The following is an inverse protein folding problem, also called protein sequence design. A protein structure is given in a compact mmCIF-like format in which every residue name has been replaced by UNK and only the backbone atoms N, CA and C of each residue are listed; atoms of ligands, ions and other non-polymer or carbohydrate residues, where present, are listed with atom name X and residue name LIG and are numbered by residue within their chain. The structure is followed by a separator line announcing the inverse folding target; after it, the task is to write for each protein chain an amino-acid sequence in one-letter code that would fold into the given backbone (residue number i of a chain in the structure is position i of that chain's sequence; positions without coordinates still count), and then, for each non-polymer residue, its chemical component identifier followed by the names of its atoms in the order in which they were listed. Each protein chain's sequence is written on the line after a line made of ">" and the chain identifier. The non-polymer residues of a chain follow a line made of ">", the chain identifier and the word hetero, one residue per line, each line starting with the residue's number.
data_IF_472073689243
#
_entry.id   IF_472073689243
#
_cell.length_a   1.000
_cell.length_b   1.000
_cell.length_c   1.000
_cell.angle_alpha   90.00
_cell.angle_beta   90.00
_cell.angle_gamma   90.00
#
_symmetry.space_group_name_H-M   'P 1'
#
loop_
_entity.id
_entity.type
_entity.pdbx_description
1 polymer ?
#
# COMPACT_ATOMS: atom_id res chain seq x y z
N UNK A 1 -2.32 -10.36 16.32
CA UNK A 1 -3.91 -10.21 15.88
C UNK A 1 -4.45 -10.99 16.52
N UNK A 2 -4.59 -12.12 16.87
CA UNK A 2 -5.02 -13.64 17.38
C UNK A 2 -5.22 -12.91 19.01
N UNK A 3 -4.24 -12.38 19.80
CA UNK A 3 -4.10 -11.92 21.04
C UNK A 3 -5.01 -10.66 21.43
N UNK A 4 -5.40 -10.13 20.18
CA UNK A 4 -5.96 -8.49 20.11
C UNK A 4 -7.86 -9.19 19.60
N UNK A 5 -8.13 -10.18 18.96
CA UNK A 5 -9.27 -10.62 18.53
C UNK A 5 -9.63 -10.22 17.15
N UNK A 6 -8.66 -9.76 16.64
CA UNK A 6 -8.16 -9.42 15.37
C UNK A 6 -8.50 -10.70 14.41
N UNK A 7 -9.79 -10.84 13.62
CA UNK A 7 -9.88 -11.90 12.50
C UNK A 7 -8.86 -11.93 11.13
N UNK A 8 -9.66 -10.81 10.87
CA UNK A 8 -9.08 -9.58 9.38
C UNK A 8 -8.20 -8.45 9.78
N UNK A 9 -7.34 -8.05 9.06
CA UNK A 9 -6.63 -6.77 8.82
C UNK A 9 -6.26 -6.12 7.77
N UNK A 10 -7.25 -5.10 7.33
CA UNK A 10 -6.81 -4.17 6.22
C UNK A 10 -5.17 -3.38 6.01
N UNK A 11 -4.61 -3.80 5.15
CA UNK A 11 -2.72 -2.67 5.27
C UNK A 11 -2.89 -2.43 4.37
N UNK A 12 -2.14 -0.60 4.42
CA UNK A 12 -1.79 0.15 3.58
C UNK A 12 -0.29 0.96 4.49
N UNK A 13 -0.05 1.17 3.39
CA UNK A 13 1.68 1.85 3.23
C UNK A 13 1.67 2.91 4.46
N UNK A 14 3.10 3.47 5.00
CA UNK A 14 2.92 4.28 6.28
C UNK A 14 3.44 5.28 5.52
N UNK A 15 2.51 6.30 6.01
CA UNK A 15 2.18 7.67 5.42
C UNK A 15 3.98 8.16 4.64
N UNK A 16 4.74 7.98 5.39
CA UNK A 16 6.28 8.24 4.61
C UNK A 16 6.28 7.84 3.36
N UNK A 17 6.20 6.87 3.30
CA UNK A 17 6.22 6.43 1.78
C UNK A 17 5.04 7.16 0.59
N UNK A 18 4.71 8.41 0.81
CA UNK A 18 3.71 9.01 0.04
C UNK A 18 4.36 9.00 -1.13
N UNK A 19 5.19 10.09 -0.83
CA UNK A 19 6.55 10.94 -1.29
C UNK A 19 5.91 11.83 -2.28
N UNK A 20 4.11 12.22 -1.49
CA UNK A 20 3.73 13.20 -2.37
C UNK A 20 4.87 14.87 -3.18
N UNK A 21 5.02 15.11 -2.09
CA UNK A 21 6.36 16.37 -2.17
C UNK A 21 7.50 16.24 -3.07
N UNK A 22 8.11 14.81 -3.71
CA UNK A 22 8.67 14.26 -4.41
C UNK A 22 8.30 14.35 -6.13
N UNK A 23 8.94 14.37 -6.67
CA UNK A 23 8.99 14.27 -8.53
C UNK A 23 8.13 12.84 -8.29
N UNK A 24 7.41 13.19 -9.50
CA UNK A 24 5.67 12.13 -9.86
C UNK A 24 6.89 10.54 -9.91
N UNK A 25 7.47 10.50 -10.51
CA UNK A 25 8.67 9.49 -11.21
C UNK A 25 8.76 8.85 -9.67
N UNK A 26 9.47 9.58 -8.61
CA UNK A 26 9.80 8.89 -7.70
C UNK A 26 8.69 8.45 -6.60
N UNK A 27 7.68 9.34 -6.40
CA UNK A 27 6.18 8.76 -5.99
C UNK A 27 4.96 7.67 -6.61
N UNK A 28 5.23 7.33 -7.60
CA UNK A 28 5.07 6.49 -8.65
C UNK A 28 5.99 4.97 -8.11
N UNK A 29 7.07 5.09 -7.94
CA UNK A 29 8.19 3.82 -8.07
C UNK A 29 7.99 3.15 -6.74
N UNK A 30 7.48 4.17 -5.86
CA UNK A 30 7.75 3.77 -4.18
C UNK A 30 6.14 3.43 -4.18
N UNK A 31 5.02 4.00 -5.14
CA UNK A 31 3.76 3.35 -5.10
C UNK A 31 3.96 2.11 -5.38
N UNK A 32 4.46 1.83 -6.63
CA UNK A 32 4.43 0.81 -7.48
C UNK A 32 5.08 -0.54 -5.88
N UNK A 33 6.29 -0.27 -5.49
CA UNK A 33 7.24 -0.94 -5.00
C UNK A 33 6.09 -1.30 -3.39
N UNK A 34 5.60 -0.42 -2.64
CA UNK A 34 4.67 -0.72 -1.96
C UNK A 34 3.30 -1.42 -1.91
N UNK A 35 2.70 -1.59 -2.84
CA UNK A 35 1.70 -2.36 -3.33
C UNK A 35 2.29 -3.66 -3.52
N UNK A 36 3.35 -4.20 -4.48
CA UNK A 36 3.70 -4.66 -4.86
C UNK A 36 4.34 -5.48 -2.91
N UNK A 37 4.36 -5.25 -2.35
CA UNK A 37 4.37 -6.17 -0.88
C UNK A 37 3.56 -6.21 -0.29
N UNK A 38 2.58 -5.61 0.07
CA UNK A 38 0.85 -5.47 0.67
C UNK A 38 0.23 -6.62 -0.21
N UNK A 39 0.26 -6.46 -1.41
CA UNK A 39 -0.19 -7.56 -2.27
C UNK A 39 0.47 -9.39 -2.23
N UNK A 40 1.62 -8.96 -1.66
CA UNK A 40 2.65 -10.32 -1.56
C UNK A 40 1.98 -10.32 -0.31
N UNK A 41 1.60 -9.90 0.98
CA UNK A 41 1.41 -9.93 2.48
C UNK A 41 -0.30 -10.45 2.10
N UNK A 42 -1.15 -10.15 1.17
CA UNK A 42 -2.22 -10.57 1.55
C UNK A 42 -2.37 -11.19 0.34
N UNK A 43 -1.87 -12.05 -0.40
CA UNK A 43 -1.83 -13.10 -1.36
C UNK A 43 -1.36 -14.35 -0.65
N UNK A 44 -0.24 -14.21 0.48
CA UNK A 44 0.22 -14.76 1.41
C UNK A 44 -0.25 -15.39 2.35
N UNK A 45 -1.06 -14.64 3.21
CA UNK A 45 -2.00 -15.02 4.18
C UNK A 45 -3.71 -14.08 3.65
N UNK A 46 -4.03 -14.51 2.64
CA UNK A 46 -5.83 -14.19 2.07
C UNK A 46 -6.87 -14.00 3.23
N UNK A 47 -7.07 -15.16 3.96
CA UNK A 47 -7.63 -15.26 4.91
C UNK A 47 -7.73 -14.22 6.45
N UNK A 48 -6.52 -13.36 6.37
CA UNK A 48 -5.71 -12.76 7.46
C UNK A 48 -5.47 -11.11 6.90
N UNK A 49 -5.50 -11.01 5.59
CA UNK A 49 -4.94 -9.60 5.47
C UNK A 49 -5.94 -9.41 4.02
N UNK A 50 -6.26 -8.18 4.04
CA UNK A 50 -6.76 -7.51 3.12
C UNK A 50 -5.48 -6.04 2.08
N UNK A 51 -5.59 -5.87 1.56
CA UNK A 51 -4.36 -5.06 1.16
C UNK A 51 -5.18 -3.52 0.15
N UNK A 52 -4.94 -2.17 0.65
CA UNK A 52 -5.46 -1.46 0.33
C UNK A 52 -3.94 -0.27 -0.05
N UNK A 53 -4.11 0.20 -1.87
CA UNK A 53 -2.33 0.08 -2.30
C UNK A 53 -2.93 1.76 -2.10
N UNK A 54 -1.47 2.61 -2.28
CA UNK A 54 -1.30 3.99 -2.26
C UNK A 54 -0.63 4.50 -3.67
N UNK A 55 -1.55 5.39 -4.11
CA UNK A 55 -0.99 5.96 -5.21
C UNK A 55 -0.42 7.31 -5.69
N UNK A 56 0.28 7.95 -6.69
CA UNK A 56 1.29 8.93 -6.49
C UNK A 56 -0.32 10.07 -6.89
N UNK A 57 -0.68 10.78 -6.15
CA UNK A 57 -1.91 11.74 -5.79
C UNK A 57 -1.69 13.16 -6.03
N UNK A 58 -0.44 13.24 -6.41
CA UNK A 58 0.06 14.56 -6.89
C UNK A 58 -0.46 14.52 -8.52
N UNK A 59 -0.66 13.62 -9.32
CA UNK A 59 -0.78 13.54 -10.94
C UNK A 59 -1.70 12.32 -10.79
N UNK A 60 -3.29 12.88 -11.09
CA UNK A 60 -4.14 12.33 -11.45
C UNK A 60 -4.02 10.94 -12.59
N UNK A 61 -3.33 11.49 -13.77
CA UNK A 61 -2.76 10.50 -14.99
C UNK A 61 -1.85 9.55 -14.59
N UNK A 62 -0.91 9.41 -13.41
CA UNK A 62 -0.02 8.40 -13.30
C UNK A 62 -1.20 7.55 -11.95
N UNK A 63 -2.24 7.99 -11.18
CA UNK A 63 -2.80 7.41 -10.72
C UNK A 63 -4.31 6.21 -10.79
N UNK A 64 -4.45 6.25 -11.99
CA UNK A 64 -5.31 5.50 -12.83
C UNK A 64 -4.97 4.41 -13.57
#
# INVERSE_FOLDING_TARGET
>A
MDSLGVDVQVISPYAGFYNYDLPVATAKATSVDCNDEIHQMSTTWPDRFASLGTLPMQDPAAAV
#
